data_IF_591300107102
#
_entry.id   IF_591300107102
#
_cell.length_a   1.000
_cell.length_b   1.000
_cell.length_c   1.000
_cell.angle_alpha   90.00
_cell.angle_beta   90.00
_cell.angle_gamma   90.00
#
_symmetry.space_group_name_H-M   'P 1'
#
loop_
_entity.id
_entity.type
_entity.pdbx_description
1 polymer ?
#
# COMPACT_ATOMS: atom_id res chain seq x y z
N UNK A 1 0.01 -6.24 28.92
CA UNK A 1 -0.78 -5.19 27.81
C UNK A 1 -0.48 -4.21 27.59
N UNK A 2 0.54 -3.75 26.96
CA UNK A 2 1.38 -2.49 26.52
C UNK A 2 0.10 -1.52 25.75
N UNK A 3 -1.38 -0.89 26.23
CA UNK A 3 -1.71 0.06 25.97
C UNK A 3 -1.48 1.15 26.75
N UNK A 4 -0.48 2.26 26.23
CA UNK A 4 -0.39 3.60 27.04
C UNK A 4 -1.03 4.16 26.26
N UNK A 5 -2.17 5.27 26.41
CA UNK A 5 -3.24 6.15 25.58
C UNK A 5 -2.13 7.25 24.73
N UNK A 6 -2.59 7.29 23.52
CA UNK A 6 -2.11 8.20 22.66
C UNK A 6 -1.01 8.32 22.23
N UNK A 7 -0.01 7.57 21.72
CA UNK A 7 1.66 7.73 22.09
C UNK A 7 1.45 7.46 19.76
N UNK A 8 1.52 8.19 19.00
CA UNK A 8 1.51 8.48 18.05
C UNK A 8 2.27 7.28 17.33
N UNK A 9 1.83 6.68 16.20
CA UNK A 9 2.90 5.62 15.64
C UNK A 9 3.07 6.42 13.95
N UNK A 10 4.22 5.79 14.04
CA UNK A 10 4.89 6.12 13.08
C UNK A 10 5.22 5.23 12.10
N UNK A 11 5.62 5.56 10.65
CA UNK A 11 5.57 4.61 9.74
C UNK A 11 7.29 4.51 9.24
N UNK A 12 7.53 3.46 9.57
CA UNK A 12 9.58 3.39 9.99
C UNK A 12 9.99 2.84 8.27
N UNK A 13 9.18 1.75 7.91
CA UNK A 13 9.40 1.20 6.50
C UNK A 13 8.41 0.32 5.56
N UNK A 14 8.17 0.37 4.77
CA UNK A 14 7.31 -0.65 4.09
C UNK A 14 8.27 -1.90 3.71
N UNK A 15 7.71 -3.09 4.27
CA UNK A 15 8.28 -4.38 3.58
C UNK A 15 7.47 -4.93 2.77
N UNK A 16 7.84 -5.71 1.12
CA UNK A 16 7.12 -6.72 0.37
C UNK A 16 6.20 -8.06 0.96
N UNK A 17 7.29 -7.92 2.50
CA UNK A 17 6.56 -9.68 2.64
C UNK A 17 6.25 -9.94 4.25
N UNK A 18 5.50 -10.50 4.53
CA UNK A 18 5.46 -10.50 6.24
C UNK A 18 6.51 -10.91 6.62
N UNK A 19 7.51 -12.20 6.39
CA UNK A 19 8.26 -12.68 7.07
C UNK A 19 9.75 -11.41 6.97
N UNK A 20 9.94 -10.79 6.12
CA UNK A 20 11.06 -9.85 6.09
C UNK A 20 10.46 -8.50 7.67
N UNK A 21 9.41 -8.34 7.23
CA UNK A 21 8.82 -7.61 7.86
C UNK A 21 8.59 -7.69 10.06
N UNK A 22 8.47 -9.42 9.91
CA UNK A 22 8.53 -10.14 10.95
C UNK A 22 10.18 -10.15 11.74
N UNK A 23 11.10 -10.12 10.84
CA UNK A 23 12.95 -10.43 10.91
C UNK A 23 12.90 -8.94 12.01
N UNK A 24 12.31 -7.68 11.12
CA UNK A 24 12.88 -6.48 11.46
C UNK A 24 11.73 -6.33 13.03
N UNK A 25 10.88 -6.57 13.44
CA UNK A 25 10.07 -6.38 14.28
C UNK A 25 10.98 -7.33 15.47
N UNK A 26 11.79 -8.23 14.79
CA UNK A 26 12.43 -9.34 16.01
C UNK A 26 13.52 -8.52 16.37
N UNK A 27 14.28 -7.95 15.49
CA UNK A 27 15.39 -7.43 15.93
C UNK A 27 14.81 -5.52 16.76
N UNK A 28 13.98 -5.34 16.41
CA UNK A 28 13.12 -3.91 17.60
C UNK A 28 13.31 -4.70 18.85
N UNK A 29 12.44 -5.37 19.09
CA UNK A 29 11.96 -6.35 19.81
C UNK A 29 13.05 -6.48 20.88
N UNK A 30 14.15 -6.92 20.66
CA UNK A 30 15.56 -7.41 21.09
C UNK A 30 16.28 -6.33 21.65
N UNK A 31 15.77 -5.30 20.95
CA UNK A 31 16.36 -3.64 21.93
C UNK A 31 15.50 -3.29 22.84
N UNK A 32 14.60 -4.10 22.99
CA UNK A 32 13.21 -2.71 23.93
C UNK A 32 12.20 -1.92 23.32
N UNK A 33 12.66 -1.80 21.89
CA UNK A 33 11.37 -1.12 21.01
C UNK A 33 10.02 -1.86 20.64
N UNK A 34 9.15 -1.38 20.90
CA UNK A 34 7.95 -1.84 21.09
C UNK A 34 7.61 -1.20 19.14
N UNK A 35 6.86 -2.21 18.42
CA UNK A 35 6.55 -1.99 16.75
C UNK A 35 5.63 -2.80 16.68
N UNK A 36 4.53 -2.22 15.69
CA UNK A 36 3.77 -3.29 15.19
C UNK A 36 3.99 -3.80 13.70
N UNK A 37 3.81 -4.77 12.93
CA UNK A 37 3.32 -4.77 11.63
C UNK A 37 2.36 -4.92 11.70
N UNK A 38 1.90 -4.22 10.20
CA UNK A 38 0.44 -3.99 9.76
C UNK A 38 0.49 -4.01 7.93
N UNK A 39 -0.55 -5.22 7.68
CA UNK A 39 -0.32 -5.11 6.73
C UNK A 39 -1.52 -4.40 5.43
N UNK A 40 -0.59 -3.69 4.69
CA UNK A 40 -0.81 -2.69 3.76
C UNK A 40 -2.43 -3.14 2.55
N UNK A 41 -2.23 -4.70 2.30
CA UNK A 41 -3.23 -4.92 1.41
C UNK A 41 -3.70 -6.14 2.25
N UNK A 42 -5.31 -6.75 1.63
CA UNK A 42 -6.06 -7.32 2.01
C UNK A 42 -7.34 -6.92 2.44
N UNK A 43 -8.02 -7.28 1.49
CA UNK A 43 -9.73 -6.67 1.42
C UNK A 43 -10.11 -8.10 1.94
N UNK A 44 -11.81 -7.67 1.68
CA UNK A 44 -12.47 -8.91 2.45
C UNK A 44 -12.56 -9.43 1.00
N UNK A 45 -11.92 -11.02 1.42
CA UNK A 45 -11.86 -11.93 0.21
C UNK A 45 -10.32 -12.88 0.21
N UNK A 46 -9.29 -11.85 0.80
CA UNK A 46 -7.87 -12.28 0.73
C UNK A 46 -7.31 -13.05 2.35
N UNK A 47 -8.60 -14.02 2.42
CA UNK A 47 -8.02 -15.11 3.68
C UNK A 47 -6.78 -16.16 3.52
N UNK A 48 -5.65 -16.14 3.70
CA UNK A 48 -4.59 -16.57 3.38
C UNK A 48 -3.58 -16.61 2.38
N UNK A 49 -3.76 -14.78 1.60
CA UNK A 49 -2.64 -14.50 0.54
C UNK A 49 -1.68 -13.71 1.03
N UNK A 50 -2.52 -13.18 2.46
CA UNK A 50 -1.76 -11.81 2.86
C UNK A 50 0.36 -11.81 3.15
N UNK A 51 0.30 -13.30 3.09
CA UNK A 51 1.87 -13.41 3.46
C UNK A 51 2.95 -12.59 1.95
N UNK A 52 2.34 -12.51 1.06
CA UNK A 52 3.48 -12.11 0.21
C UNK A 52 2.96 -10.45 -0.21
N UNK A 53 1.83 -10.39 0.74
CA UNK A 53 1.18 -8.88 0.43
C UNK A 53 2.46 -7.76 1.29
N UNK A 54 2.91 -6.49 0.68
CA UNK A 54 3.39 -5.58 1.89
C UNK A 54 3.11 -5.38 2.84
N UNK A 55 4.03 -5.48 3.87
CA UNK A 55 3.39 -5.04 5.29
C UNK A 55 4.28 -3.62 5.90
N UNK A 56 3.46 -2.64 6.56
CA UNK A 56 4.38 -1.94 7.08
C UNK A 56 4.84 -1.63 8.75
N UNK A 57 5.70 -1.61 8.75
CA UNK A 57 6.13 -1.51 9.92
C UNK A 57 6.49 -0.18 10.81
N UNK A 58 5.57 -0.61 11.47
CA UNK A 58 5.04 0.84 12.70
C UNK A 58 5.60 0.87 14.03
N UNK A 59 6.40 1.92 14.31
CA UNK A 59 7.10 2.38 15.71
C UNK A 59 6.45 3.45 16.56
N UNK A 60 6.76 3.63 17.35
CA UNK A 60 6.23 4.90 18.13
C UNK A 60 6.92 6.33 18.31
N UNK A 61 6.55 7.50 17.49
CA UNK A 61 7.30 8.32 17.26
C UNK A 61 8.42 8.87 18.11
N UNK A 62 8.39 8.63 19.32
CA UNK A 62 9.56 9.04 20.07
C UNK A 62 10.84 7.94 20.11
N UNK A 63 10.38 6.47 19.38
CA UNK A 63 11.22 5.73 19.18
C UNK A 63 11.94 5.60 18.16
N UNK A 64 11.58 6.33 16.44
CA UNK A 64 11.55 6.25 15.34
C UNK A 64 13.11 6.30 15.04
N UNK A 65 14.03 7.34 15.46
CA UNK A 65 15.25 7.50 15.07
C UNK A 65 16.18 6.38 15.52
N UNK A 66 15.95 5.82 16.70
CA UNK A 66 16.91 4.81 17.77
C UNK A 66 16.19 3.61 16.29
N UNK A 67 15.00 3.29 16.65
CA UNK A 67 14.42 2.24 15.83
C UNK A 67 15.05 2.00 14.03
N UNK A 68 15.50 3.06 13.30
CA UNK A 68 16.37 3.33 11.80
C UNK A 68 17.54 3.45 12.34
N UNK A 69 18.43 3.60 13.17
CA UNK A 69 19.64 3.01 13.74
C UNK A 69 19.81 1.82 13.75
N UNK A 70 18.87 1.17 14.73
CA UNK A 70 19.08 -0.59 14.71
C UNK A 70 18.91 -1.43 13.80
N UNK A 71 17.93 -0.73 12.86
CA UNK A 71 17.53 -1.49 11.52
C UNK A 71 18.42 -1.02 10.26
N UNK A 72 19.65 0.08 10.44
CA UNK A 72 20.25 0.54 9.61
C UNK A 72 19.62 1.14 8.19
N UNK A 73 18.07 1.31 8.12
CA UNK A 73 17.17 2.36 7.68
C UNK A 73 17.70 3.61 7.31
N UNK A 74 18.06 4.12 5.92
CA UNK A 74 18.67 5.41 5.50
C UNK A 74 17.52 6.52 6.25
N UNK A 75 17.37 7.36 7.01
CA UNK A 75 16.67 8.76 7.36
C UNK A 75 15.89 8.49 6.16
N UNK A 76 14.34 9.20 6.07
CA UNK A 76 13.55 9.30 4.93
C UNK A 76 14.07 10.32 4.55
N UNK A 77 14.82 11.42 4.66
CA UNK A 77 15.08 12.80 3.77
C UNK A 77 16.01 12.12 2.48
N UNK A 78 16.97 10.54 2.98
CA UNK A 78 17.81 10.52 1.79
C UNK A 78 16.60 9.11 0.79
N UNK A 79 15.97 8.39 1.65
CA UNK A 79 14.69 7.79 0.86
C UNK A 79 14.33 8.77 -0.58
N UNK A 80 13.85 9.72 0.09
CA UNK A 80 12.65 11.05 -0.69
C UNK A 80 13.67 11.39 -1.64
N UNK A 81 15.39 11.40 -1.80
CA UNK A 81 16.19 11.71 -2.41
C UNK A 81 16.86 10.80 -3.53
N UNK A 82 16.42 9.79 -2.97
CA UNK A 82 17.18 8.60 -3.61
C UNK A 82 16.31 7.76 -5.02
N UNK A 83 14.46 8.31 -4.22
CA UNK A 83 13.26 8.16 -5.29
C UNK A 83 13.12 8.50 -5.86
N UNK A 84 14.61 7.75 -7.57
CA UNK A 84 14.35 7.88 -8.67
C UNK A 84 12.88 7.48 -9.39
N UNK A 85 12.68 8.42 -10.85
CA UNK A 85 11.38 8.48 -10.85
C UNK A 85 11.52 6.85 -11.79
N UNK A 86 11.17 5.83 -11.13
CA UNK A 86 10.93 4.52 -12.00
C UNK A 86 10.54 3.94 -10.38
N UNK A 87 10.26 3.54 -9.34
CA UNK A 87 10.10 2.77 -8.37
C UNK A 87 8.72 2.78 -7.80
N UNK A 88 7.76 2.31 -8.65
CA UNK A 88 6.44 2.13 -8.73
C UNK A 88 6.09 1.37 -7.39
N UNK A 89 6.98 1.86 -5.96
CA UNK A 89 6.15 1.25 -5.05
C UNK A 89 4.62 1.04 -5.30
N UNK A 90 3.89 -0.29 -4.74
CA UNK A 90 2.33 -0.64 -5.29
C UNK A 90 1.96 0.70 -4.79
N UNK A 91 1.31 1.48 -5.69
CA UNK A 91 0.43 2.43 -5.44
C UNK A 91 -0.83 1.33 -4.54
N UNK A 92 -1.10 2.08 -3.48
CA UNK A 92 -2.51 1.64 -2.95
C UNK A 92 -2.96 1.79 -4.23
N UNK A 93 -4.13 0.10 -4.15
CA UNK A 93 -4.88 -0.10 -5.37
C UNK A 93 -5.50 0.89 -5.39
N UNK A 94 -5.44 1.84 -6.82
CA UNK A 94 -6.18 3.36 -7.35
C UNK A 94 -7.16 2.79 -7.42
N UNK A 95 -8.24 2.98 -6.40
CA UNK A 95 -9.38 2.58 -5.86
C UNK A 95 -10.35 3.63 -7.18
N UNK A 96 -10.17 2.64 -8.36
CA UNK A 96 -10.78 3.52 -9.90
C UNK A 96 -11.70 4.20 -9.37
N UNK A 97 -12.48 5.17 -9.66
CA UNK A 97 -12.80 6.33 -8.86
C UNK A 97 -14.05 5.59 -9.40
N UNK A 98 -15.33 5.48 -8.80
CA UNK A 98 -16.39 4.82 -9.81
C UNK A 98 -17.17 5.46 -10.30
N UNK A 99 -16.87 6.56 -10.54
CA UNK A 99 -17.20 7.94 -11.95
C UNK A 99 -16.86 7.67 -13.25
N UNK A 100 -15.53 6.99 -13.07
CA UNK A 100 -14.40 6.51 -14.19
C UNK A 100 -15.24 5.46 -15.01
N UNK A 101 -15.58 4.40 -13.82
CA UNK A 101 -16.13 3.38 -14.52
C UNK A 101 -17.47 3.61 -15.12
N UNK A 102 -18.32 4.17 -14.62
CA UNK A 102 -19.68 4.80 -15.34
C UNK A 102 -19.00 5.11 -16.56
N UNK A 103 -18.66 6.12 -16.53
CA UNK A 103 -18.24 7.06 -17.91
C UNK A 103 -18.07 5.87 -19.01
N UNK A 104 -16.96 5.17 -18.67
CA UNK A 104 -16.21 3.61 -19.78
C UNK A 104 -17.83 3.05 -20.43
N UNK A 105 -18.40 2.70 -19.52
CA UNK A 105 -19.63 1.73 -19.78
C UNK A 105 -20.43 2.50 -20.44
N UNK A 106 -20.87 3.92 -20.51
CA UNK A 106 -22.11 4.42 -21.12
C UNK A 106 -20.96 5.15 -22.39
N UNK A 107 -19.85 5.12 -22.68
CA UNK A 107 -19.32 5.42 -23.85
C UNK A 107 -19.36 3.77 -24.82
N UNK A 108 -18.71 3.07 -24.31
CA UNK A 108 -18.97 1.66 -24.78
C UNK A 108 -20.45 1.43 -24.99
N UNK A 109 -21.56 1.69 -24.51
CA UNK A 109 -22.70 1.23 -25.05
C UNK A 109 -23.05 2.65 -25.85
N UNK A 110 -22.84 3.42 -25.94
CA UNK A 110 -23.21 4.63 -26.97
C UNK A 110 -22.80 4.07 -28.42
N UNK A 111 -21.45 3.74 -28.16
CA UNK A 111 -20.84 3.31 -29.48
C UNK A 111 -20.91 2.21 -30.22
N UNK A 112 -21.65 1.03 -29.27
CA UNK A 112 -22.49 0.02 -29.67
C UNK A 112 -23.11 0.13 -30.29
N UNK A 113 -24.14 1.32 -29.48
CA UNK A 113 -25.99 1.47 -30.31
C UNK A 113 -25.64 2.67 -31.34
N UNK A 114 -24.54 3.23 -31.65
CA UNK A 114 -24.09 4.66 -32.56
C UNK A 114 -23.51 3.19 -33.84
N UNK A 115 -22.93 2.15 -33.97
CA UNK A 115 -22.67 1.17 -34.83
C UNK A 115 -23.47 0.20 -35.19
N UNK A 116 -24.59 0.07 -34.32
CA UNK A 116 -25.89 -0.72 -34.93
C UNK A 116 -26.88 0.24 -35.83
N UNK A 117 -26.88 1.51 -35.22
CA UNK A 117 -27.61 2.55 -35.96
C UNK A 117 -27.28 2.88 -37.55
N UNK A 118 -26.02 3.13 -37.76
CA UNK A 118 -25.00 3.30 -38.92
C UNK A 118 -25.47 1.86 -39.80
N UNK A 119 -25.13 1.16 -39.30
CA UNK A 119 -25.31 -0.51 -40.01
C UNK A 119 -26.69 -0.72 -40.27
N UNK A 120 -27.87 -0.39 -39.84
CA UNK A 120 -29.36 -0.31 -39.62
C UNK A 120 -29.48 0.91 -41.52
N UNK A 121 -28.83 1.83 -41.15
CA UNK A 121 -28.86 2.95 -42.10
C UNK A 121 -28.00 2.90 -43.41
N UNK A 122 -27.50 1.54 -43.66
CA UNK A 122 -26.49 1.30 -44.64
C UNK A 122 -27.25 0.13 -45.59
N UNK A 123 -28.34 -0.71 -44.65
CA UNK A 123 -28.69 -2.03 -45.22
C UNK A 123 -30.02 -1.60 -45.78
N UNK A 124 -30.29 -0.49 -45.04
CA UNK A 124 -31.76 0.21 -45.85
C UNK A 124 -31.72 1.25 -46.89
#
# INVERSE_FOLDING_TARGET
MFQEPNRKQVSLMVYDNEPTARMAEQRLNLEGIPCMVKPLGGGPGLWGTAYNLSHDLLVYEGDEMRAREILEIPPQEIAERERIPGYEGDKPAQVIPQWLITLTIVVLVAFIAFTVVIADRAIR
#
